data_IF_132260869414
#
_entry.id   IF_132260869414
#
_cell.length_a   1.000
_cell.length_b   1.000
_cell.length_c   1.000
_cell.angle_alpha   90.00
_cell.angle_beta   90.00
_cell.angle_gamma   90.00
#
_symmetry.space_group_name_H-M   'P 1'
#
loop_
_entity.id
_entity.type
_entity.pdbx_description
1 polymer ?
#
# COMPACT_ATOMS: atom_id res chain seq x y z
N UNK A 1 10.63 -0.14 16.66
CA UNK A 1 11.85 0.02 15.74
C UNK A 1 12.86 -0.07 16.39
N UNK A 2 13.62 -0.74 15.38
CA UNK A 2 15.27 -1.16 16.20
C UNK A 2 15.82 -0.48 15.35
N UNK A 3 17.42 -0.14 15.82
CA UNK A 3 18.48 -0.06 15.14
C UNK A 3 19.35 -1.06 14.26
N UNK A 4 20.42 -0.79 13.93
CA UNK A 4 21.67 -1.69 13.48
C UNK A 4 22.36 -2.33 14.54
N UNK A 5 22.09 -1.91 15.81
CA UNK A 5 22.80 -2.42 17.17
C UNK A 5 21.88 -3.17 17.74
N UNK A 6 20.63 -3.27 17.10
CA UNK A 6 18.95 -4.37 18.14
C UNK A 6 18.61 -3.15 18.93
N UNK A 7 19.16 -1.70 19.29
CA UNK A 7 18.56 -1.22 20.20
C UNK A 7 17.06 -0.72 19.81
N UNK A 8 16.09 -0.55 20.53
CA UNK A 8 14.69 -0.05 20.26
C UNK A 8 14.79 1.58 20.19
N UNK A 9 14.36 1.64 19.29
CA UNK A 9 15.13 3.48 18.96
C UNK A 9 13.04 3.99 18.70
N UNK A 10 12.42 3.51 18.76
CA UNK A 10 11.02 3.57 18.52
C UNK A 10 9.58 3.03 19.30
N UNK A 11 9.13 3.24 20.40
CA UNK A 11 8.67 2.25 21.36
C UNK A 11 7.15 2.16 21.00
N UNK A 12 6.48 2.79 19.51
CA UNK A 12 4.85 2.91 19.15
C UNK A 12 5.26 1.33 18.42
N UNK A 13 5.18 0.57 18.86
CA UNK A 13 5.15 -1.04 17.44
C UNK A 13 3.78 -1.23 17.57
N UNK A 14 3.01 -1.23 18.04
CA UNK A 14 1.66 -0.68 17.97
C UNK A 14 0.68 -0.31 17.48
N UNK A 15 1.30 0.98 16.68
CA UNK A 15 1.20 2.01 15.85
C UNK A 15 1.74 1.89 14.09
N UNK A 16 3.23 0.92 14.40
CA UNK A 16 3.59 0.36 13.26
C UNK A 16 2.65 -0.73 13.19
N UNK A 17 2.57 -1.67 13.40
CA UNK A 17 1.62 -2.99 13.01
C UNK A 17 0.36 -2.71 12.65
N UNK A 18 -0.25 -1.60 12.90
CA UNK A 18 -1.44 -1.32 12.70
C UNK A 18 -1.69 -0.51 11.09
N UNK A 19 -0.54 -0.27 11.28
CA UNK A 19 -0.37 0.69 9.79
C UNK A 19 0.36 0.36 8.89
N UNK A 20 1.27 -0.51 8.71
CA UNK A 20 2.18 -1.46 8.21
C UNK A 20 2.36 -2.91 8.08
N UNK A 21 1.63 -3.74 9.14
CA UNK A 21 1.22 -4.95 9.49
C UNK A 21 2.81 -5.54 9.35
N UNK A 22 2.96 -6.58 8.67
CA UNK A 22 4.04 -7.51 8.23
C UNK A 22 4.32 -7.04 7.13
N UNK A 23 4.20 -6.33 6.17
CA UNK A 23 5.51 -5.67 5.36
C UNK A 23 6.16 -4.46 6.59
N UNK A 24 6.17 -4.28 7.58
CA UNK A 24 6.93 -3.69 8.81
C UNK A 24 8.17 -4.36 8.61
N UNK A 25 8.68 -5.74 8.46
CA UNK A 25 9.37 -6.71 8.51
C UNK A 25 10.70 -6.63 8.06
N UNK A 26 11.75 -6.41 8.27
CA UNK A 26 12.20 -6.35 9.69
C UNK A 26 12.09 -4.87 10.26
N UNK A 27 11.12 -5.14 11.26
CA UNK A 27 10.91 -3.68 12.06
C UNK A 27 12.08 -2.85 12.43
N UNK A 28 12.74 -2.35 11.31
CA UNK A 28 13.55 -1.37 11.57
C UNK A 28 13.28 0.30 10.65
N UNK A 29 14.38 0.94 11.49
CA UNK A 29 14.19 2.04 10.85
C UNK A 29 14.02 2.60 9.26
N UNK A 30 15.00 1.60 8.47
CA UNK A 30 15.33 1.64 7.34
C UNK A 30 13.94 1.11 6.36
N UNK A 31 13.57 0.37 6.99
CA UNK A 31 12.16 -0.62 6.40
C UNK A 31 11.16 0.44 6.29
N UNK A 32 10.99 1.16 7.48
CA UNK A 32 9.86 2.20 7.31
C UNK A 32 9.87 2.83 6.57
N UNK A 33 11.32 3.48 6.39
CA UNK A 33 11.12 4.64 5.10
C UNK A 33 10.85 4.35 3.74
N UNK A 34 11.98 2.89 3.53
CA UNK A 34 11.12 2.24 2.30
C UNK A 34 9.75 2.40 1.76
N UNK A 35 9.04 1.26 2.95
CA UNK A 35 7.47 1.47 2.74
C UNK A 35 6.83 3.29 2.65
N UNK A 36 7.34 3.84 3.39
CA UNK A 36 6.66 5.51 3.37
C UNK A 36 7.18 5.75 1.81
N UNK A 37 8.18 5.72 1.24
CA UNK A 37 8.85 6.06 -0.17
C UNK A 37 7.86 5.40 -0.91
N UNK A 38 7.66 4.08 -1.08
CA UNK A 38 6.68 3.37 -2.00
C UNK A 38 5.86 3.65 -2.35
N UNK A 39 4.87 4.10 -0.53
CA UNK A 39 3.75 4.33 -0.89
C UNK A 39 3.36 5.81 -0.71
N UNK A 40 4.09 7.16 -0.98
CA UNK A 40 4.68 7.91 -2.05
C UNK A 40 4.87 8.19 -3.38
N UNK A 41 5.30 6.87 -3.81
CA UNK A 41 5.34 6.94 -5.21
C UNK A 41 4.57 5.97 -5.55
N UNK A 42 4.04 5.67 -5.26
CA UNK A 42 2.93 4.94 -5.55
C UNK A 42 1.13 6.01 -5.72
N UNK A 43 1.53 6.77 -4.76
CA UNK A 43 0.08 7.95 -4.91
C UNK A 43 1.27 8.80 -5.39
N UNK A 44 1.86 9.03 -6.34
CA UNK A 44 2.42 10.00 -7.40
C UNK A 44 2.08 9.25 -8.80
N UNK A 45 2.52 8.02 -8.99
CA UNK A 45 2.10 7.37 -10.17
C UNK A 45 0.91 6.67 -10.35
N UNK A 46 -0.59 6.68 -9.03
CA UNK A 46 -1.30 6.23 -9.40
C UNK A 46 -2.19 6.10 -10.69
N UNK A 47 -3.33 4.96 -11.34
CA UNK A 47 -3.48 4.93 -12.23
C UNK A 47 -5.14 4.92 -11.83
N UNK A 48 -6.10 5.00 -12.80
CA UNK A 48 -7.28 4.41 -12.91
C UNK A 48 -7.29 2.87 -12.06
N UNK A 49 -6.73 2.46 -13.11
CA UNK A 49 -6.68 0.87 -12.61
C UNK A 49 -5.99 0.49 -11.52
N UNK A 50 -4.83 0.98 -10.68
CA UNK A 50 -4.78 0.82 -9.66
C UNK A 50 -5.28 1.28 -8.83
N UNK A 51 -6.57 2.21 -8.22
CA UNK A 51 -7.08 2.88 -7.76
C UNK A 51 -8.40 2.01 -7.79
N UNK A 52 -9.22 1.94 -8.94
CA UNK A 52 -10.47 1.36 -9.20
C UNK A 52 -10.81 -0.39 -9.16
N UNK A 53 -9.51 -1.12 -9.75
CA UNK A 53 -9.29 -2.51 -9.86
C UNK A 53 -8.93 -3.00 -8.23
N UNK A 54 -9.88 -4.47 -8.05
CA UNK A 54 -9.60 -4.97 -6.30
C UNK A 54 -9.79 -6.59 -7.29
N UNK A 55 -9.33 -7.45 -6.58
CA UNK A 55 -9.87 -8.99 -6.94
C UNK A 55 -11.41 -9.11 -6.74
N UNK A 56 -12.11 -8.22 -6.29
CA UNK A 56 -13.25 -8.43 -6.36
C UNK A 56 -14.16 -7.27 -6.79
N UNK A 57 -13.52 -6.42 -7.72
CA UNK A 57 -14.49 -5.63 -8.77
C UNK A 57 -13.08 -5.52 -9.42
N UNK A 58 -13.38 -5.58 -10.96
CA UNK A 58 -12.47 -5.32 -12.06
C UNK A 58 -13.58 -4.46 -13.58
N UNK A 59 -14.52 -4.05 -13.03
CA UNK A 59 -15.60 -3.32 -13.97
C UNK A 59 -15.59 -2.51 -13.64
N UNK A 60 -16.43 -0.70 -14.39
CA UNK A 60 -17.17 -0.29 -13.89
C UNK A 60 -18.43 -0.04 -14.60
N UNK A 61 -19.47 0.51 -13.51
CA UNK A 61 -20.86 0.62 -14.34
C UNK A 61 -21.33 1.96 -15.07
N UNK A 62 -22.14 1.62 -15.83
CA UNK A 62 -22.53 2.85 -16.29
C UNK A 62 -23.32 3.72 -16.16
N UNK A 63 -23.76 4.89 -16.37
CA UNK A 63 -24.99 5.50 -15.44
C UNK A 63 -26.47 4.13 -16.10
N UNK A 64 -26.39 3.68 -17.19
CA UNK A 64 -27.67 2.56 -17.31
C UNK A 64 -27.56 1.52 -16.41
N UNK A 65 -26.31 1.14 -15.78
CA UNK A 65 -26.40 -0.05 -14.58
C UNK A 65 -25.50 -1.26 -15.70
N UNK A 66 -25.11 -0.76 -16.51
CA UNK A 66 -23.66 -2.07 -17.20
C UNK A 66 -22.86 -1.95 -16.49
N UNK A 67 -22.19 -3.17 -16.49
CA UNK A 67 -20.82 -3.35 -16.21
C UNK A 67 -19.74 -3.80 -17.22
N UNK A 68 -18.78 -3.07 -17.37
CA UNK A 68 -17.96 -2.98 -17.97
C UNK A 68 -16.39 -3.04 -17.44
N UNK A 69 -15.69 -4.44 -17.84
CA UNK A 69 -14.99 -4.72 -17.66
C UNK A 69 -13.58 -3.97 -18.04
N UNK A 70 -12.40 -3.76 -16.85
CA UNK A 70 -11.23 -3.02 -16.89
C UNK A 70 -9.93 -3.88 -17.46
N UNK A 71 -10.31 -5.53 -17.97
CA UNK A 71 -9.54 -6.40 -18.35
C UNK A 71 -9.23 -6.04 -20.26
N UNK A 72 -9.42 -4.95 -20.46
CA UNK A 72 -8.95 -4.34 -21.85
C UNK A 72 -7.77 -3.63 -21.35
N UNK A 73 -6.69 -4.15 -22.72
CA UNK A 73 -5.28 -3.29 -22.79
C UNK A 73 -6.03 -2.71 -24.60
N UNK A 74 -5.54 -1.27 -23.98
CA UNK A 74 -6.01 -0.16 -24.75
C UNK A 74 -4.59 -0.37 -25.69
#
# INVERSE_FOLDING_TARGET
MVDDCGNVVNENGVGVIRSYRDDAYPFTLERMKEIKEEAERARKEQTLKSILVTPSRDFVISHDGNKWPLTGNA
#
